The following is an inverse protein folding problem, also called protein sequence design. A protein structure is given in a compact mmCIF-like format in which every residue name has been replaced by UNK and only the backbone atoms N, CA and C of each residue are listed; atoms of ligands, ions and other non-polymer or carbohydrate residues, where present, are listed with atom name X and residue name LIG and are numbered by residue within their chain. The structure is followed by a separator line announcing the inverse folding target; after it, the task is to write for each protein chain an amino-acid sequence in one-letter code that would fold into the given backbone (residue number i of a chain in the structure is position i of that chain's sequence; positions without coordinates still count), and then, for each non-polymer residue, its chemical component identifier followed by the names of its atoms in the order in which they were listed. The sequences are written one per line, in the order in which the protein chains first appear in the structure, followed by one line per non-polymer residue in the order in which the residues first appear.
data_IF_924698541137
#
_entry.id   IF_924698541137
#
_cell.length_a   1.000
_cell.length_b   1.000
_cell.length_c   1.000
_cell.angle_alpha   90.00
_cell.angle_beta   90.00
_cell.angle_gamma   90.00
#
_symmetry.space_group_name_H-M   'P 1'
#
loop_
_entity.id
_entity.type
_entity.pdbx_description
1 polymer ?
#
# COMPACT_ATOMS: atom_id res chain seq x y z
N UNK A 1 4.68 -36.77 12.94
CA UNK A 1 5.71 -36.12 13.77
C UNK A 1 6.04 -34.56 13.60
N UNK A 2 6.24 -33.92 13.84
CA UNK A 2 6.67 -32.59 13.67
C UNK A 2 7.82 -32.70 12.76
N UNK A 3 7.40 -31.43 11.50
CA UNK A 3 9.18 -31.91 10.43
C UNK A 3 9.91 -30.86 10.97
N UNK A 4 9.34 -29.42 11.83
CA UNK A 4 10.55 -29.20 12.46
C UNK A 4 10.48 -29.27 13.88
N UNK A 5 11.33 -29.78 13.93
CA UNK A 5 11.66 -30.91 15.48
C UNK A 5 12.54 -29.28 15.91
N UNK A 6 12.27 -28.90 16.98
CA UNK A 6 12.91 -27.99 17.98
C UNK A 6 14.26 -28.31 18.36
N UNK A 7 14.58 -29.25 18.64
CA UNK A 7 15.65 -30.03 18.66
C UNK A 7 16.46 -30.05 17.62
N UNK A 8 16.41 -29.73 16.26
CA UNK A 8 17.49 -29.68 14.84
C UNK A 8 17.50 -28.19 15.07
N UNK A 9 16.58 -26.91 15.44
CA UNK A 9 16.82 -25.69 15.15
C UNK A 9 17.40 -25.53 15.91
N UNK A 10 19.07 -24.02 15.42
CA UNK A 10 19.65 -23.60 16.31
C UNK A 10 19.31 -22.91 17.41
N UNK A 11 20.41 -23.82 18.05
CA UNK A 11 19.69 -23.42 19.58
C UNK A 11 19.43 -22.08 20.28
N UNK A 12 19.97 -20.95 19.41
CA UNK A 12 19.56 -19.63 20.13
C UNK A 12 18.12 -19.20 19.12
N UNK A 13 17.38 -19.30 18.33
CA UNK A 13 16.37 -19.49 17.81
C UNK A 13 15.39 -20.28 18.15
N UNK A 14 15.91 -21.76 18.89
CA UNK A 14 14.72 -22.07 19.53
C UNK A 14 14.44 -21.85 20.75
N UNK A 15 15.42 -21.43 21.71
CA UNK A 15 15.11 -20.66 23.02
C UNK A 15 14.34 -18.84 22.44
N UNK A 16 15.09 -18.14 21.34
CA UNK A 16 13.85 -16.95 21.54
C UNK A 16 12.51 -17.42 21.72
N UNK A 17 12.27 -19.02 20.19
CA UNK A 17 10.61 -18.75 20.04
C UNK A 17 10.12 -19.63 21.58
N UNK A 18 10.82 -20.50 22.53
CA UNK A 18 10.65 -21.17 23.90
C UNK A 18 9.99 -19.46 24.51
N UNK A 19 10.86 -19.09 24.93
CA UNK A 19 10.86 -17.75 25.35
C UNK A 19 9.39 -17.01 25.01
N UNK A 20 9.55 -16.20 23.69
CA UNK A 20 8.23 -15.67 22.81
C UNK A 20 7.42 -16.43 23.32
N UNK A 21 7.09 -17.81 23.41
CA UNK A 21 6.14 -18.31 22.73
C UNK A 21 5.47 -18.97 24.60
N UNK A 22 6.46 -18.42 25.43
CA UNK A 22 6.29 -19.25 26.91
C UNK A 22 5.55 -17.32 27.35
N UNK A 23 5.53 -16.55 26.95
CA UNK A 23 4.72 -15.08 27.61
C UNK A 23 3.37 -15.30 27.17
N UNK A 24 2.71 -15.40 28.04
CA UNK A 24 1.44 -15.29 28.42
C UNK A 24 0.87 -14.11 27.63
N UNK A 25 1.17 -13.10 27.77
CA UNK A 25 0.69 -11.95 27.22
C UNK A 25 0.87 -11.45 25.78
N UNK A 26 1.59 -12.30 24.97
CA UNK A 26 1.55 -12.28 23.83
C UNK A 26 0.66 -13.72 23.49
N UNK A 27 1.10 -14.64 24.23
CA UNK A 27 -0.18 -15.93 23.47
C UNK A 27 -1.10 -15.26 23.64
N UNK A 28 -2.14 -14.87 24.48
CA UNK A 28 -3.54 -13.85 24.70
C UNK A 28 -3.27 -13.28 23.60
N UNK A 29 -2.29 -12.32 23.16
CA UNK A 29 -3.11 -11.41 22.18
C UNK A 29 -3.04 -12.09 21.18
N UNK A 30 -2.25 -13.03 20.67
CA UNK A 30 -1.75 -14.21 19.23
C UNK A 30 -3.20 -14.86 19.47
N UNK A 31 -3.85 -15.49 20.14
CA UNK A 31 -5.25 -16.32 20.19
C UNK A 31 -6.18 -14.85 19.95
N UNK A 32 -6.45 -14.22 20.43
CA UNK A 32 -7.58 -12.89 19.81
C UNK A 32 -7.16 -12.66 18.24
N UNK A 33 -6.06 -12.87 18.25
CA UNK A 33 -5.80 -12.42 16.55
C UNK A 33 -6.58 -13.68 15.72
N UNK A 34 -6.02 -14.75 16.29
CA UNK A 34 -6.26 -15.89 15.62
C UNK A 34 -8.14 -16.32 15.55
N UNK A 35 -8.61 -15.56 16.60
CA UNK A 35 -10.09 -16.06 16.62
C UNK A 35 -10.70 -15.16 16.14
N UNK A 36 -10.17 -13.95 15.89
CA UNK A 36 -10.76 -12.43 15.20
C UNK A 36 -10.97 -12.60 13.39
N UNK A 37 -9.42 -13.51 13.35
CA UNK A 37 -8.90 -12.70 11.81
C UNK A 37 -8.88 -14.19 11.01
N UNK A 38 -9.14 -15.51 11.80
CA UNK A 38 -8.53 -17.10 11.23
C UNK A 38 -9.80 -17.79 11.44
N UNK A 39 -10.93 -17.41 11.87
CA UNK A 39 -12.37 -17.59 11.54
C UNK A 39 -12.68 -18.65 10.85
N UNK A 40 -12.36 -17.95 9.63
CA UNK A 40 -12.78 -18.50 8.26
C UNK A 40 -12.39 -19.55 7.69
N UNK A 41 -11.17 -19.52 8.78
CA UNK A 41 -10.41 -20.96 7.99
C UNK A 41 -11.31 -22.27 8.52
N UNK A 42 -12.05 -22.31 9.57
CA UNK A 42 -13.10 -23.31 10.29
C UNK A 42 -13.62 -23.49 8.73
N UNK A 43 -13.91 -22.93 8.16
CA UNK A 43 -15.12 -23.51 6.86
C UNK A 43 -14.30 -24.41 5.73
N UNK A 44 -13.31 -24.07 5.43
CA UNK A 44 -12.51 -24.63 4.18
C UNK A 44 -11.47 -26.17 5.06
N UNK A 45 -11.13 -25.72 6.30
CA UNK A 45 -10.47 -27.17 6.60
C UNK A 45 -10.59 -28.13 7.35
N UNK A 46 -9.98 -29.20 6.98
CA UNK A 46 -10.88 -30.43 8.04
C UNK A 46 -9.78 -30.55 9.24
N UNK A 47 -10.36 -30.59 10.37
CA UNK A 47 -10.74 -30.58 12.12
C UNK A 47 -8.71 -30.64 12.01
N UNK A 48 -8.43 -31.61 11.47
CA UNK A 48 -7.25 -32.10 11.85
C UNK A 48 -5.93 -30.88 11.35
N UNK A 49 -6.00 -30.40 10.13
CA UNK A 49 -5.91 -29.96 9.13
C UNK A 49 -5.42 -27.79 10.38
N UNK A 50 -6.73 -28.11 10.91
CA UNK A 50 -6.73 -26.38 11.00
C UNK A 50 -6.29 -26.71 12.32
N UNK A 51 -6.57 -27.84 13.15
CA UNK A 51 -5.44 -28.16 14.49
C UNK A 51 -3.93 -27.73 14.40
N UNK A 52 -3.83 -28.76 13.27
CA UNK A 52 -1.67 -28.06 13.02
C UNK A 52 -1.55 -26.92 12.37
N UNK A 53 -2.85 -26.27 11.78
CA UNK A 53 -2.54 -24.82 11.64
C UNK A 53 -2.52 -23.57 12.55
N UNK A 54 -3.41 -23.77 13.44
CA UNK A 54 -3.48 -23.00 14.99
C UNK A 54 -2.52 -23.53 15.38
N UNK A 55 -1.88 -24.89 15.35
CA UNK A 55 -0.33 -25.07 16.04
C UNK A 55 0.82 -24.22 15.46
N UNK A 56 0.83 -24.40 14.25
CA UNK A 56 1.64 -23.54 13.62
C UNK A 56 1.70 -22.47 14.02
N UNK A 57 0.59 -21.54 13.80
CA UNK A 57 0.54 -20.21 14.54
C UNK A 57 0.99 -19.99 15.96
N UNK A 58 0.75 -20.58 16.66
CA UNK A 58 0.95 -20.48 17.97
C UNK A 58 1.77 -20.72 19.01
N UNK A 59 2.92 -21.91 18.23
CA UNK A 59 4.05 -22.12 19.10
C UNK A 59 5.41 -22.38 17.79
N UNK A 60 4.85 -22.56 16.48
CA UNK A 60 6.04 -22.73 15.42
C UNK A 60 5.96 -23.97 15.01
N UNK A 61 5.29 -25.32 15.97
CA UNK A 61 5.44 -26.73 15.31
C UNK A 61 4.78 -26.75 13.79
N UNK A 62 5.51 -27.36 13.08
CA UNK A 62 5.20 -27.66 11.17
C UNK A 62 5.13 -29.31 11.19
N UNK A 63 3.86 -29.46 11.58
CA UNK A 63 3.22 -31.15 10.77
C UNK A 63 3.83 -31.60 9.28
N UNK A 64 4.07 -32.26 9.17
CA UNK A 64 4.00 -33.22 7.67
C UNK A 64 2.82 -33.00 7.48
N UNK A 65 1.58 -32.86 7.63
CA UNK A 65 0.35 -32.92 7.02
C UNK A 65 -0.21 -31.75 6.72
N UNK A 66 0.78 -30.56 7.02
CA UNK A 66 1.01 -29.17 6.77
C UNK A 66 1.41 -28.98 5.52
N UNK A 67 2.25 -29.16 5.62
CA UNK A 67 3.60 -29.23 4.43
C UNK A 67 3.47 -30.45 3.02
N UNK A 68 2.46 -30.96 3.42
CA UNK A 68 1.54 -31.48 1.97
C UNK A 68 0.93 -30.88 1.25
N UNK A 69 0.08 -30.09 1.98
CA UNK A 69 -1.27 -29.12 1.69
C UNK A 69 -1.12 -27.89 1.70
N UNK A 70 0.20 -27.45 1.91
CA UNK A 70 0.15 -25.60 1.84
C UNK A 70 1.50 -24.98 1.28
N UNK A 71 1.74 -24.32 0.29
CA UNK A 71 2.35 -22.89 0.30
C UNK A 71 3.50 -22.78 1.29
N UNK A 72 5.34 -22.58 0.75
CA UNK A 72 5.85 -22.35 1.69
C UNK A 72 5.42 -21.02 2.44
N UNK A 73 4.98 -20.01 2.00
CA UNK A 73 4.57 -19.09 1.91
C UNK A 73 3.61 -18.71 2.80
N UNK A 74 2.84 -19.53 3.11
CA UNK A 74 1.49 -19.81 4.39
C UNK A 74 2.49 -20.08 5.46
N UNK A 75 3.54 -20.94 5.40
CA UNK A 75 4.31 -21.31 6.69
C UNK A 75 5.18 -20.53 7.06
N UNK A 76 5.57 -19.47 6.52
CA UNK A 76 5.87 -18.34 6.84
C UNK A 76 5.16 -17.15 7.21
N UNK A 77 3.94 -17.39 6.91
CA UNK A 77 3.11 -16.56 7.36
C UNK A 77 2.42 -16.66 8.71
N UNK A 78 2.82 -17.97 9.62
CA UNK A 78 1.95 -18.30 10.43
C UNK A 78 3.38 -18.17 11.69
N UNK A 79 4.46 -17.97 10.89
CA UNK A 79 5.72 -18.79 12.35
C UNK A 79 5.60 -17.83 13.50
N UNK A 80 6.13 -18.05 14.68
CA UNK A 80 6.36 -17.03 15.66
C UNK A 80 6.54 -16.10 15.66
N UNK A 81 7.73 -16.09 15.45
CA UNK A 81 9.21 -15.06 15.13
C UNK A 81 9.52 -15.17 13.69
N UNK A 82 8.99 -13.94 12.70
CA UNK A 82 9.31 -13.63 11.20
C UNK A 82 10.47 -12.58 11.22
N UNK A 83 11.85 -13.15 11.54
CA UNK A 83 12.77 -12.24 11.22
C UNK A 83 13.65 -13.38 10.16
N UNK A 84 15.29 -12.63 9.99
CA UNK A 84 16.26 -13.16 8.80
C UNK A 84 16.45 -14.70 9.31
N UNK A 85 16.87 -14.71 10.93
CA UNK A 85 17.28 -16.14 11.01
C UNK A 85 16.16 -17.00 11.17
N UNK A 86 14.67 -16.77 11.71
CA UNK A 86 13.90 -17.54 11.07
C UNK A 86 13.11 -18.04 9.80
N UNK A 87 13.21 -17.09 9.24
CA UNK A 87 12.72 -17.36 7.44
C UNK A 87 14.33 -18.00 7.05
N UNK A 88 15.46 -17.83 7.05
CA UNK A 88 16.28 -18.35 6.93
C UNK A 88 16.28 -19.94 6.79
N UNK A 89 16.09 -20.33 8.43
CA UNK A 89 16.00 -21.86 8.86
C UNK A 89 15.02 -22.54 8.12
N UNK A 90 13.87 -21.69 8.55
CA UNK A 90 12.09 -22.37 7.47
C UNK A 90 12.55 -22.56 5.72
N UNK A 91 13.42 -21.60 5.34
CA UNK A 91 13.33 -21.56 3.82
C UNK A 91 14.70 -23.20 3.84
N UNK A 92 15.22 -23.40 4.30
CA UNK A 92 17.04 -24.40 4.54
C UNK A 92 15.91 -25.86 5.19
N UNK A 93 14.87 -25.72 5.89
CA UNK A 93 14.38 -27.10 6.59
C UNK A 93 13.13 -27.07 5.52
N UNK A 94 12.28 -26.77 5.06
CA UNK A 94 10.72 -26.81 4.39
C UNK A 94 10.96 -26.64 2.84
N UNK A 95 12.25 -25.83 2.28
CA UNK A 95 11.92 -25.98 0.87
C UNK A 95 12.23 -27.32 0.36
N UNK A 96 13.51 -28.12 0.45
CA UNK A 96 13.85 -29.58 0.32
C UNK A 96 12.66 -30.39 0.17
N UNK A 97 11.94 -30.59 1.35
CA UNK A 97 10.68 -31.25 1.95
C UNK A 97 9.55 -30.81 1.04
N UNK A 98 9.21 -29.99 0.57
CA UNK A 98 8.26 -29.66 0.09
C UNK A 98 8.78 -29.91 -1.91
N UNK A 99 9.59 -29.11 -1.96
CA UNK A 99 10.32 -29.77 -3.54
C UNK A 99 9.79 -31.06 -3.86
N UNK A 100 10.22 -32.11 -2.89
CA UNK A 100 9.86 -33.50 -2.78
C UNK A 100 8.48 -34.09 -2.69
N UNK A 101 7.62 -33.31 -2.33
CA UNK A 101 6.57 -33.60 -2.08
C UNK A 101 5.22 -33.18 -3.10
N UNK A 102 5.27 -31.87 -3.68
CA UNK A 102 4.22 -31.40 -4.44
C UNK A 102 4.29 -31.96 -5.83
N UNK A 103 2.81 -32.46 -6.05
CA UNK A 103 2.83 -33.03 -7.76
C UNK A 103 3.42 -31.84 -9.06
N UNK A 104 4.21 -32.86 -9.59
CA UNK A 104 4.76 -32.28 -11.04
C UNK A 104 4.14 -30.25 -11.55
N UNK A 105 2.89 -30.24 -11.59
CA UNK A 105 2.28 -29.57 -12.09
C UNK A 105 2.48 -27.95 -11.50
N UNK A 106 2.76 -28.35 -10.09
CA UNK A 106 2.70 -27.25 -9.09
C UNK A 106 4.30 -26.13 -9.45
N UNK A 107 5.51 -27.12 -9.35
CA UNK A 107 6.34 -26.48 -9.77
C UNK A 107 6.86 -25.57 -10.68
N UNK A 108 7.57 -24.23 -10.51
CA UNK A 108 8.50 -23.69 -10.89
C UNK A 108 8.82 -22.34 -10.48
N UNK A 109 8.73 -22.23 -8.99
CA UNK A 109 9.17 -21.05 -8.20
C UNK A 109 10.43 -21.40 -7.13
N UNK A 110 11.07 -20.49 -7.88
CA UNK A 110 12.63 -20.57 -7.21
C UNK A 110 12.64 -20.33 -5.92
N UNK A 111 13.34 -20.32 -4.92
CA UNK A 111 13.12 -19.99 -3.48
C UNK A 111 13.36 -18.47 -3.71
N UNK A 112 14.12 -17.39 -4.69
CA UNK A 112 13.96 -16.02 -5.35
C UNK A 112 12.76 -15.54 -5.10
N UNK A 113 11.89 -16.23 -5.96
CA UNK A 113 10.54 -16.07 -5.76
C UNK A 113 9.69 -15.84 -4.53
N UNK A 114 9.93 -16.55 -4.04
CA UNK A 114 9.29 -16.49 -2.33
C UNK A 114 10.14 -15.57 -1.84
N UNK A 115 11.28 -15.10 -1.10
CA UNK A 115 11.88 -14.20 -1.15
C UNK A 115 11.38 -12.43 -1.75
N UNK A 116 10.98 -12.72 -2.96
CA UNK A 116 10.44 -11.41 -3.63
C UNK A 116 8.85 -11.10 -3.07
N UNK A 117 7.91 -12.03 -2.78
CA UNK A 117 6.97 -12.23 -2.55
C UNK A 117 6.58 -11.64 -0.74
N UNK A 118 7.79 -12.29 -0.05
CA UNK A 118 8.12 -11.57 1.33
C UNK A 118 8.76 -10.26 1.69
N UNK A 119 9.24 -9.75 0.34
CA UNK A 119 9.26 -8.34 0.53
C UNK A 119 7.94 -7.70 -0.41
N UNK A 120 7.40 -8.36 -0.62
CA UNK A 120 6.04 -7.51 -1.49
C UNK A 120 5.00 -7.73 -0.47
N UNK A 121 5.05 -8.37 0.51
CA UNK A 121 4.27 -8.96 1.67
C UNK A 121 4.61 -7.79 2.68
N UNK A 122 5.93 -7.70 2.99
CA UNK A 122 6.46 -6.08 4.00
C UNK A 122 5.57 -4.81 3.61
N UNK A 123 5.57 -4.77 2.34
CA UNK A 123 5.31 -3.46 1.74
C UNK A 123 3.29 -3.45 1.80
N UNK A 124 3.21 -4.39 1.73
CA UNK A 124 1.63 -5.00 1.14
C UNK A 124 1.15 -4.71 3.02
N UNK A 125 1.76 -5.33 3.90
CA UNK A 125 1.09 -5.52 5.57
C UNK A 125 0.82 -4.24 5.68
N UNK A 126 0.65 -3.16 5.46
CA UNK A 126 0.48 -2.04 5.92
C UNK A 126 -1.00 -1.34 5.01
N UNK A 127 -0.66 -1.98 4.09
CA UNK A 127 -2.27 -1.76 3.07
C UNK A 127 -3.34 -2.69 3.29
N UNK A 128 -2.70 -3.95 3.72
CA UNK A 128 -3.92 -4.97 3.34
C UNK A 128 -4.61 -4.86 4.67
N UNK A 129 -6.13 -4.93 4.15
CA UNK A 129 -7.30 -5.60 5.02
C UNK A 129 -7.37 -6.79 5.19
N UNK A 130 -6.24 -7.58 4.95
CA UNK A 130 -5.80 -8.76 5.51
C UNK A 130 -4.50 -8.88 6.60
N UNK A 131 -5.71 -8.71 8.07
CA UNK A 131 -4.61 -8.47 9.18
C UNK A 131 -3.96 -10.05 9.43
N UNK A 132 -4.23 -11.15 7.99
CA UNK A 132 -4.50 -12.36 8.75
C UNK A 132 -2.90 -13.09 8.50
N UNK A 133 -1.67 -12.01 8.59
CA UNK A 133 -0.65 -12.28 8.08
C UNK A 133 0.47 -12.42 9.43
N UNK A 134 1.56 -13.05 10.22
CA UNK A 134 2.25 -12.55 11.04
C UNK A 134 2.77 -11.13 10.85
N UNK A 135 3.34 -11.14 9.62
CA UNK A 135 4.08 -9.76 8.97
C UNK A 135 3.62 -8.79 9.52
N UNK A 136 1.98 -8.55 9.37
CA UNK A 136 1.00 -7.66 9.44
C UNK A 136 1.47 -6.71 10.71
N UNK A 137 1.72 -8.09 12.00
CA UNK A 137 1.62 -7.22 13.61
C UNK A 137 3.48 -6.67 13.38
N UNK A 138 3.85 -7.08 12.65
CA UNK A 138 5.83 -7.08 13.00
C UNK A 138 5.61 -5.57 13.66
N UNK A 139 6.34 -4.89 14.36
CA UNK A 139 6.80 -3.45 14.28
C UNK A 139 7.72 -2.70 13.19
N UNK A 140 7.91 -1.86 12.81
CA UNK A 140 8.70 -1.55 11.96
C UNK A 140 9.71 -1.57 12.00
N UNK A 141 10.74 -1.80 13.26
CA UNK A 141 11.86 -2.22 12.94
C UNK A 141 12.87 -3.40 12.36
N UNK A 142 11.62 -4.28 12.77
CA UNK A 142 11.42 -6.06 12.54
C UNK A 142 10.98 -5.94 11.07
N UNK A 143 10.10 -5.18 10.76
CA UNK A 143 9.88 -5.12 9.00
C UNK A 143 11.05 -4.91 8.21
N UNK A 144 11.33 -3.49 8.81
CA UNK A 144 12.93 -3.16 8.26
C UNK A 144 14.08 -3.72 8.49
N UNK A 145 14.68 -4.60 9.61
CA UNK A 145 15.48 -5.67 9.38
C UNK A 145 15.07 -7.25 7.78
N UNK A 146 14.27 -7.21 7.75
CA UNK A 146 13.65 -8.30 7.17
C UNK A 146 14.35 -7.81 5.70
N UNK A 147 13.10 -6.35 5.10
CA UNK A 147 13.39 -5.67 4.13
C UNK A 147 15.24 -5.32 3.92
N UNK A 148 15.74 -5.14 4.88
CA UNK A 148 17.24 -4.56 4.45
C UNK A 148 17.96 -5.85 3.95
N UNK A 149 18.17 -7.08 4.91
CA UNK A 149 18.48 -8.36 4.99
C UNK A 149 18.72 -8.97 3.33
N UNK A 150 17.22 -8.64 2.91
CA UNK A 150 16.24 -9.10 1.65
C UNK A 150 17.24 -8.36 0.65
N UNK A 151 17.18 -7.02 0.42
CA UNK A 151 17.35 -6.21 -1.03
C UNK A 151 18.67 -5.65 -0.48
N UNK A 152 19.06 -5.48 0.65
CA UNK A 152 20.23 -4.44 1.16
C UNK A 152 20.00 -3.36 1.23
N UNK A 153 20.70 -2.26 1.51
CA UNK A 153 20.65 -0.67 1.43
C UNK A 153 20.53 0.37 0.38
N UNK A 154 20.90 -0.81 -1.00
CA UNK A 154 21.05 -0.14 -2.35
C UNK A 154 20.68 -1.66 -3.07
N UNK A 155 20.17 -0.80 -3.74
CA UNK A 155 19.24 -2.00 -5.43
C UNK A 155 20.83 -2.10 -6.06
N UNK A 156 20.83 -3.75 -6.45
CA UNK A 156 21.44 -4.58 -6.86
C UNK A 156 20.67 -5.72 -8.09
N UNK A 157 21.04 -5.49 -9.27
CA UNK A 157 20.43 -6.48 -10.21
C UNK A 157 20.94 -8.05 -10.04
N UNK A 158 21.64 -8.21 -8.93
CA UNK A 158 22.37 -9.72 -8.50
C UNK A 158 22.82 -9.34 -7.29
N UNK A 159 21.73 -9.09 -6.35
CA UNK A 159 21.48 -9.63 -4.70
C UNK A 159 22.22 -10.72 -4.02
N UNK A 160 23.24 -10.91 -3.34
CA UNK A 160 23.52 -12.19 -2.63
C UNK A 160 22.68 -11.99 -0.81
N UNK A 161 22.05 -12.34 -0.51
CA UNK A 161 21.42 -12.76 0.66
C UNK A 161 22.24 -13.57 1.56
N UNK A 162 23.06 -13.16 2.52
CA UNK A 162 23.51 -13.45 3.50
C UNK A 162 22.94 -14.49 4.63
N UNK A 163 23.10 -15.73 4.43
CA UNK A 163 22.49 -17.01 5.35
C UNK A 163 23.41 -16.57 6.87
N UNK A 164 21.52 -16.42 7.53
CA UNK A 164 22.17 -16.32 8.87
C UNK A 164 22.48 -17.04 9.71
N UNK A 165 22.34 -17.89 9.95
CA UNK A 165 22.42 -19.27 10.69
C UNK A 165 23.41 -20.24 10.11
N UNK A 166 23.66 -20.28 8.93
CA UNK A 166 24.95 -21.15 8.33
C UNK A 166 25.79 -20.02 7.54
N UNK A 167 26.81 -19.67 8.53
CA UNK A 167 28.30 -18.71 7.43
C UNK A 167 28.75 -19.19 6.57
N UNK A 168 28.86 -20.86 6.25
CA UNK A 168 29.24 -21.39 5.34
C UNK A 168 28.60 -21.75 3.95
N UNK A 169 27.32 -21.32 4.35
CA UNK A 169 26.14 -21.45 3.06
C UNK A 169 26.57 -20.25 2.18
N UNK A 170 26.79 -20.42 0.96
CA UNK A 170 27.25 -19.27 -0.34
C UNK A 170 26.12 -18.46 -0.17
N UNK A 171 24.99 -18.45 0.31
CA UNK A 171 23.92 -17.33 0.39
C UNK A 171 22.92 -17.84 -0.78
N UNK A 172 21.93 -16.97 -0.80
CA UNK A 172 20.83 -16.95 -1.86
C UNK A 172 21.29 -16.03 -3.23
N UNK A 173 21.33 -16.19 -4.42
CA UNK A 173 21.22 -14.85 -5.02
C UNK A 173 20.02 -14.66 -5.91
N UNK A 174 19.60 -13.81 -5.66
CA UNK A 174 18.61 -12.96 -6.44
C UNK A 174 18.74 -12.38 -7.24
N UNK A 175 18.33 -12.69 -8.44
CA UNK A 175 18.27 -12.40 -10.00
C UNK A 175 16.87 -11.28 -9.84
N UNK A 176 17.00 -10.11 -9.58
CA UNK A 176 15.84 -8.89 -9.67
C UNK A 176 15.35 -8.42 -10.82
N UNK A 177 14.15 -8.62 -11.16
CA UNK A 177 14.18 -7.88 -12.66
C UNK A 177 13.88 -6.38 -12.29
N UNK A 178 14.38 -4.83 -12.52
CA UNK A 178 14.30 -3.87 -11.94
C UNK A 178 13.19 -3.50 -12.74
N UNK A 179 12.69 -3.85 -13.51
CA UNK A 179 11.31 -3.00 -14.31
C UNK A 179 10.21 -3.58 -13.14
N UNK A 180 9.90 -5.07 -12.79
CA UNK A 180 9.07 -5.59 -12.16
C UNK A 180 9.16 -5.08 -10.37
N UNK A 181 10.44 -4.91 -10.37
CA UNK A 181 10.31 -4.43 -8.84
C UNK A 181 10.08 -2.96 -8.71
N UNK A 182 10.32 -2.36 -9.31
CA UNK A 182 10.31 -0.88 -9.60
C UNK A 182 8.66 -0.13 -10.03
N UNK A 183 8.05 -1.09 -10.69
CA UNK A 183 7.11 -1.06 -11.09
C UNK A 183 5.64 -1.69 -9.85
N UNK A 184 6.09 -2.53 -8.91
CA UNK A 184 5.19 -3.17 -7.53
C UNK A 184 5.83 -2.06 -6.55
N UNK A 185 7.17 -2.01 -6.40
CA UNK A 185 7.50 -0.91 -5.26
C UNK A 185 6.54 0.87 -5.70
N UNK A 186 6.67 1.08 -6.80
CA UNK A 186 6.12 2.39 -6.99
C UNK A 186 4.25 2.46 -7.01
N UNK A 187 3.68 1.54 -7.26
CA UNK A 187 2.12 0.93 -7.43
C UNK A 187 1.85 1.03 -5.79
N UNK A 188 3.17 0.56 -5.23
CA UNK A 188 2.49 0.52 -3.41
C UNK A 188 2.65 1.95 -2.81
N UNK A 189 3.60 2.71 -3.24
CA UNK A 189 3.97 4.41 -2.97
C UNK A 189 2.52 4.84 -3.10
N UNK A 190 2.35 5.12 -4.51
CA UNK A 190 0.91 6.03 -4.96
C UNK A 190 -0.21 5.63 -4.12
N UNK A 191 -0.99 4.39 -3.74
CA UNK A 191 -1.86 4.38 -2.51
C UNK A 191 -0.76 4.96 -1.52
N UNK A 192 -0.03 5.29 -1.05
CA UNK A 192 -0.03 5.73 0.30
C UNK A 192 -0.25 7.30 -0.31
N UNK A 193 0.26 7.98 -0.83
CA UNK A 193 -0.20 9.54 -1.98
C UNK A 193 -1.85 9.57 -1.61
N UNK A 194 -2.50 8.50 -2.24
CA UNK A 194 -3.50 8.29 -2.22
C UNK A 194 -4.08 8.26 -1.14
N UNK A 195 -4.27 7.33 -0.40
CA UNK A 195 -5.56 6.84 0.44
C UNK A 195 -5.51 7.31 2.11
N UNK A 196 -4.51 8.45 2.62
CA UNK A 196 -5.29 8.45 3.71
C UNK A 196 -4.30 7.84 5.05
N UNK A 197 -3.50 6.78 4.32
CA UNK A 197 -2.84 5.16 4.88
C UNK A 197 -1.69 6.70 6.63
N UNK A 198 -1.93 5.87 7.46
CA UNK A 198 -0.95 6.31 8.45
C UNK A 198 0.87 5.98 8.09
N UNK A 199 1.41 6.57 7.34
CA UNK A 199 2.67 6.51 7.01
C UNK A 199 3.93 6.15 7.70
N UNK A 200 3.83 6.11 8.70
CA UNK A 200 5.21 5.64 9.57
C UNK A 200 5.19 4.61 9.68
N UNK A 201 4.24 3.63 9.27
CA UNK A 201 4.67 2.45 8.53
C UNK A 201 5.18 1.73 7.56
N UNK A 202 5.83 2.70 6.63
CA UNK A 202 6.32 2.23 5.16
C UNK A 202 7.65 2.02 4.77
N UNK A 203 7.96 0.84 5.32
CA UNK A 203 9.05 0.15 4.71
C UNK A 203 10.10 1.10 3.50
N UNK A 204 9.36 1.46 2.89
CA UNK A 204 9.48 1.82 1.32
C UNK A 204 10.58 3.16 1.88
N UNK A 205 9.26 4.33 1.90
CA UNK A 205 9.88 5.59 2.82
C UNK A 205 10.88 5.41 3.66
N UNK A 206 10.90 4.69 4.40
CA UNK A 206 12.38 4.91 5.31
C UNK A 206 14.06 4.07 4.65
N UNK A 207 13.45 3.91 3.24
CA UNK A 207 14.68 3.34 2.33
C UNK A 207 14.87 4.17 0.98
N UNK A 208 14.81 5.77 0.86
CA UNK A 208 14.99 6.42 -0.12
C UNK A 208 16.06 6.37 -0.80
N UNK A 209 17.15 5.74 -0.20
CA UNK A 209 18.87 5.79 -0.80
C UNK A 209 18.01 4.30 -1.85
N UNK A 210 17.50 3.05 -0.85
CA UNK A 210 17.50 1.99 -2.31
C UNK A 210 16.45 2.31 -3.00
N UNK A 211 15.02 3.22 -3.09
CA UNK A 211 14.34 3.93 -4.19
C UNK A 211 15.15 4.66 -4.88
N UNK A 212 16.11 5.12 -4.56
CA UNK A 212 17.05 6.53 -5.56
C UNK A 212 17.82 5.61 -6.47
N UNK A 213 18.51 4.07 -5.87
CA UNK A 213 19.40 3.54 -6.41
C UNK A 213 18.45 2.47 -7.79
N UNK A 214 17.23 2.02 -6.78
CA UNK A 214 16.73 1.45 -8.09
C UNK A 214 16.20 1.98 -8.89
N UNK A 215 15.97 3.64 -9.01
CA UNK A 215 15.58 4.40 -10.50
C UNK A 215 16.73 4.68 -10.90
N UNK A 216 17.95 5.15 -10.76
CA UNK A 216 18.91 5.09 -11.05
C UNK A 216 19.14 4.04 -11.96
N UNK A 217 19.26 2.76 -11.71
CA UNK A 217 19.75 1.56 -12.61
C UNK A 217 18.65 1.27 -13.74
N UNK A 218 17.56 1.86 -13.70
CA UNK A 218 16.65 1.85 -14.82
C UNK A 218 17.37 2.08 -16.27
N UNK A 219 17.04 1.42 -17.31
CA UNK A 219 17.23 1.34 -18.48
C UNK A 219 16.54 3.35 -19.00
N UNK A 220 17.60 3.70 -19.95
CA UNK A 220 17.20 4.49 -20.36
C UNK A 220 15.97 5.34 -21.25
N UNK A 221 15.25 4.01 -21.62
CA UNK A 221 13.91 4.14 -22.50
C UNK A 221 13.12 4.61 -21.22
N UNK A 222 13.23 4.28 -19.92
CA UNK A 222 12.36 4.61 -18.96
C UNK A 222 12.27 6.06 -18.47
N UNK A 223 13.30 6.59 -18.66
CA UNK A 223 13.94 8.55 -18.07
C UNK A 223 13.63 9.00 -19.11
N UNK A 224 13.05 8.95 -20.29
CA UNK A 224 12.40 9.65 -21.60
C UNK A 224 11.54 10.40 -21.14
N UNK A 225 10.92 11.28 -21.91
CA UNK A 225 9.45 12.21 -22.14
C UNK A 225 8.80 11.10 -23.12
N UNK A 226 9.68 9.96 -24.23
CA UNK A 226 9.00 9.68 -25.36
C UNK A 226 7.75 9.32 -24.59
N UNK A 227 6.75 8.73 -25.38
CA UNK A 227 5.41 8.12 -25.46
C UNK A 227 5.87 6.54 -25.84
N UNK A 228 5.66 5.90 -25.15
CA UNK A 228 5.62 4.15 -25.72
C UNK A 228 4.36 3.79 -26.00
N UNK A 229 4.64 2.39 -26.87
CA UNK A 229 3.56 2.23 -27.39
C UNK A 229 3.04 1.17 -26.67
N UNK A 230 3.50 0.49 -25.82
CA UNK A 230 2.99 -0.71 -24.92
C UNK A 230 2.66 0.02 -23.84
N UNK A 231 1.82 -0.22 -23.64
CA UNK A 231 0.81 0.29 -22.07
C UNK A 231 1.31 0.17 -20.98
N UNK A 232 1.56 -1.10 -20.66
CA UNK A 232 2.52 -1.55 -19.33
C UNK A 232 3.81 -0.86 -19.08
N UNK A 233 4.67 -0.61 -19.97
CA UNK A 233 6.15 0.40 -20.39
C UNK A 233 5.54 2.14 -19.81
N UNK A 234 4.72 2.18 -20.24
CA UNK A 234 3.70 3.97 -20.27
C UNK A 234 3.23 3.67 -19.14
N UNK A 235 2.75 3.12 -18.63
CA UNK A 235 2.35 3.11 -17.29
C UNK A 235 3.54 3.13 -15.77
N UNK A 236 4.43 2.26 -15.94
CA UNK A 236 5.61 2.29 -15.36
C UNK A 236 6.29 3.46 -15.61
N UNK A 237 6.52 4.27 -16.64
CA UNK A 237 7.06 5.62 -16.61
C UNK A 237 6.06 6.78 -15.99
N UNK A 238 4.78 6.68 -15.99
CA UNK A 238 3.90 8.06 -16.15
C UNK A 238 4.37 7.19 -14.23
N UNK A 239 3.72 6.08 -13.44
CA UNK A 239 4.09 6.23 -12.25
C UNK A 239 5.76 6.52 -11.74
N UNK A 240 6.53 6.44 -12.35
CA UNK A 240 7.66 7.18 -11.91
C UNK A 240 7.78 8.59 -12.06
N UNK A 241 7.01 9.11 -13.40
CA UNK A 241 7.14 10.77 -13.21
C UNK A 241 5.84 11.07 -11.61
N UNK A 242 5.01 10.49 -11.66
CA UNK A 242 4.45 10.98 -10.42
C UNK A 242 5.04 10.69 -9.21
N UNK A 243 5.61 9.71 -9.05
CA UNK A 243 6.56 9.92 -7.50
C UNK A 243 7.51 11.00 -7.62
N UNK A 244 8.14 11.21 -8.84
CA UNK A 244 9.50 12.11 -8.99
C UNK A 244 8.78 13.68 -8.89
N UNK A 245 7.58 13.98 -9.60
CA UNK A 245 6.86 15.03 -9.35
C UNK A 245 7.08 15.80 -8.44
N UNK A 246 6.91 17.09 -8.22
CA UNK A 246 6.95 17.73 -7.12
C UNK A 246 5.47 17.92 -6.31
N UNK A 247 5.63 17.48 -5.15
CA UNK A 247 4.77 16.74 -4.73
C UNK A 247 3.34 17.37 -3.61
N UNK A 248 2.64 16.46 -2.93
CA UNK A 248 1.69 17.12 -2.02
C UNK A 248 1.30 18.63 -2.10
N UNK A 249 0.81 19.44 -2.22
CA UNK A 249 0.91 20.67 -1.74
C UNK A 249 -0.85 20.96 -1.21
N UNK A 250 -1.08 22.13 -1.08
CA UNK A 250 -2.27 22.68 -0.61
C UNK A 250 -2.55 24.42 -1.12
N UNK A 251 -3.24 24.53 -1.91
CA UNK A 251 -4.20 25.97 -2.02
C UNK A 251 -4.57 26.51 -0.79
N UNK A 252 -5.13 26.09 0.01
CA UNK A 252 -5.48 26.65 1.32
C UNK A 252 -4.62 27.13 2.58
N UNK A 253 -3.65 26.36 3.32
CA UNK A 253 -2.83 26.74 4.14
C UNK A 253 -1.56 25.85 3.85
N UNK A 254 -0.83 26.09 4.88
CA UNK A 254 -0.14 25.14 5.39
C UNK A 254 -0.57 23.37 5.50
N UNK A 255 0.31 22.61 5.13
CA UNK A 255 0.12 20.84 5.23
C UNK A 255 -0.04 20.41 6.75
N UNK A 256 -1.26 20.00 6.93
CA UNK A 256 -1.51 19.13 8.68
C UNK A 256 -0.28 18.29 8.60
N UNK A 257 0.56 18.21 9.95
CA UNK A 257 1.85 17.91 10.76
C UNK A 257 1.92 16.52 9.76
N UNK A 258 1.02 15.42 9.31
CA UNK A 258 0.80 14.36 8.81
C UNK A 258 1.27 14.57 7.63
N UNK A 259 0.16 15.86 6.98
CA UNK A 259 1.03 15.24 5.15
C UNK A 259 2.32 16.36 5.22
N UNK A 260 2.60 16.84 5.97
CA UNK A 260 3.98 17.83 6.12
C UNK A 260 4.89 16.64 6.22
N UNK A 261 4.73 15.40 6.75
CA UNK A 261 5.56 14.26 7.25
C UNK A 261 5.53 13.82 5.52
N UNK A 262 4.96 13.44 5.07
CA UNK A 262 4.42 12.82 3.70
C UNK A 262 5.68 13.41 2.38
N UNK A 263 4.99 14.92 2.34
CA UNK A 263 5.89 16.03 2.04
C UNK A 263 7.49 15.90 1.46
N UNK A 264 8.04 15.78 2.77
CA UNK A 264 9.64 15.83 4.02
C UNK A 264 9.86 13.93 3.06
N UNK A 265 8.69 13.09 3.41
CA UNK A 265 9.62 11.89 3.00
C UNK A 265 9.90 11.54 1.26
N UNK A 266 8.84 12.25 0.81
CA UNK A 266 9.11 12.62 -0.66
C UNK A 266 10.15 13.54 -1.22
N UNK A 267 10.26 14.48 -0.47
CA UNK A 267 11.30 15.37 -0.86
C UNK A 267 12.69 14.58 -0.35
N UNK A 268 12.69 13.76 0.45
CA UNK A 268 14.02 12.92 1.23
C UNK A 268 14.54 12.13 -0.36
N UNK A 269 13.18 11.09 -1.16
CA UNK A 269 13.38 10.68 -2.16
C UNK A 269 13.61 11.19 -3.16
N UNK A 270 13.29 12.44 -3.76
CA UNK A 270 13.75 13.17 -4.79
C UNK A 270 15.11 13.76 -4.37
N UNK A 271 15.37 14.50 -3.34
CA UNK A 271 16.62 14.75 -2.62
C UNK A 271 17.59 13.40 -3.19
N UNK A 272 17.10 12.34 -2.78
CA UNK A 272 18.46 10.75 -2.93
C UNK A 272 18.60 10.49 -4.65
N UNK A 273 17.64 10.74 -5.20
CA UNK A 273 17.45 10.78 -6.91
C UNK A 273 17.96 11.55 -7.52
N UNK A 274 18.08 13.01 -7.11
CA UNK A 274 18.85 13.89 -7.20
C UNK A 274 20.18 13.97 -7.75
N UNK A 275 21.15 13.81 -6.24
CA UNK A 275 22.67 13.46 -6.16
C UNK A 275 22.71 12.42 -7.20
N UNK A 276 22.08 11.27 -7.16
CA UNK A 276 22.35 10.45 -8.45
C UNK A 276 22.11 10.38 -10.10
N UNK A 277 21.18 11.66 -10.19
CA UNK A 277 21.13 12.25 -11.20
C UNK A 277 21.91 13.21 -12.21
N UNK A 278 23.40 13.81 -10.77
CA UNK A 278 24.62 14.46 -11.56
C UNK A 278 24.87 13.32 -12.35
N UNK A 279 24.89 11.89 -11.86
CA UNK A 279 26.03 10.97 -12.97
C UNK A 279 25.00 10.09 -14.20
N UNK A 280 23.79 10.62 -13.85
CA UNK A 280 22.95 10.43 -15.46
C UNK A 280 21.92 11.37 -16.60
N UNK A 281 22.51 11.31 -17.25
CA UNK A 281 21.60 13.18 -17.89
C UNK A 281 20.28 12.71 -18.15
N UNK A 282 19.79 11.71 -18.52
CA UNK A 282 18.87 11.58 -18.85
C UNK A 282 17.49 11.94 -17.72
N UNK A 283 18.21 11.10 -16.45
CA UNK A 283 17.56 10.96 -15.42
C UNK A 283 17.40 12.41 -14.89
N UNK A 284 18.93 13.32 -14.80
CA UNK A 284 18.67 15.05 -14.73
C UNK A 284 17.75 15.82 -15.56
N UNK A 285 17.60 15.30 -16.40
CA UNK A 285 16.83 16.45 -17.24
C UNK A 285 15.27 15.58 -16.99
N UNK A 286 15.09 14.43 -16.94
CA UNK A 286 13.49 14.42 -16.59
C UNK A 286 13.34 15.24 -14.99
N UNK A 287 13.81 14.70 -14.23
CA UNK A 287 13.83 15.72 -13.02
C UNK A 287 13.58 17.53 -13.31
N UNK A 288 14.70 17.74 -14.06
CA UNK A 288 14.62 20.00 -14.33
C UNK A 288 13.49 19.43 -15.09
N UNK A 289 12.69 18.53 -16.13
CA UNK A 289 11.78 18.63 -17.15
C UNK A 289 10.29 18.55 -16.42
N UNK A 290 10.43 17.58 -14.96
CA UNK A 290 8.91 17.18 -13.65
C UNK A 290 8.94 18.66 -12.95
N UNK A 291 10.55 19.30 -12.54
CA UNK A 291 10.38 20.36 -11.68
C UNK A 291 9.61 22.39 -12.15
N UNK A 292 9.86 21.71 -13.85
CA UNK A 292 9.45 23.10 -14.77
C UNK A 292 8.72 22.19 -16.11
N UNK A 293 7.57 21.92 -15.37
CA UNK A 293 6.80 21.09 -16.64
C UNK A 293 6.95 21.96 -17.78
N UNK A 294 7.33 20.89 -18.59
CA UNK A 294 7.11 21.31 -20.43
C UNK A 294 6.22 21.67 -20.85
N UNK A 295 5.60 21.66 -21.87
CA UNK A 295 4.48 21.39 -23.01
C UNK A 295 3.99 19.97 -23.38
N UNK A 296 5.28 18.96 -22.71
CA UNK A 296 5.08 17.86 -23.14
C UNK A 296 4.63 17.08 -21.28
N UNK A 297 5.13 17.14 -20.54
CA UNK A 297 4.51 16.36 -18.80
C UNK A 297 3.33 17.71 -18.52
N UNK A 298 3.20 19.20 -18.75
CA UNK A 298 2.48 19.79 -17.78
C UNK A 298 0.48 19.50 -18.24
N UNK A 299 0.34 18.60 -19.56
CA UNK A 299 -0.69 18.08 -19.29
C UNK A 299 -0.92 17.10 -18.72
N UNK A 300 -0.01 15.88 -18.80
CA UNK A 300 -0.10 14.96 -18.09
C UNK A 300 -0.21 15.29 -16.85
N UNK A 301 0.54 16.05 -15.89
CA UNK A 301 0.72 16.10 -14.53
C UNK A 301 -0.69 16.77 -14.68
N UNK A 302 -1.34 17.87 -15.25
CA UNK A 302 -2.87 18.78 -14.88
C UNK A 302 -4.26 18.13 -15.19
N UNK A 303 -3.79 16.72 -16.08
CA UNK A 303 -5.03 15.92 -16.08
C UNK A 303 -4.43 14.67 -14.92
N UNK A 304 -3.59 14.30 -14.42
CA UNK A 304 -3.59 13.58 -13.27
C UNK A 304 -3.41 14.42 -11.68
N UNK A 305 -4.01 15.89 -11.93
CA UNK A 305 -3.61 16.77 -10.30
C UNK A 305 -5.11 16.29 -9.50
N UNK A 306 -5.03 16.11 -8.52
CA UNK A 306 -6.12 15.55 -7.71
C UNK A 306 -6.28 16.35 -6.38
N UNK A 307 -7.40 16.46 -6.30
CA UNK A 307 -7.94 17.35 -4.60
C UNK A 307 -8.49 16.20 -3.85
N UNK A 308 -7.95 16.23 -2.31
CA UNK A 308 -8.49 15.12 -1.65
C UNK A 308 -8.53 16.32 -0.39
N UNK A 309 -9.47 15.80 0.21
CA UNK A 309 -10.45 16.76 1.78
C UNK A 309 -10.78 15.41 2.99
N UNK A 310 -10.17 15.74 4.13
CA UNK A 310 -10.34 14.43 4.68
C UNK A 310 -11.34 15.51 6.01
N UNK A 311 -12.00 14.75 6.41
CA UNK A 311 -12.78 15.65 7.65
C UNK A 311 -12.80 14.56 8.90
N UNK A 312 -12.63 14.99 10.31
CA UNK A 312 -12.90 14.24 11.09
C UNK A 312 -14.66 14.63 11.59
N UNK A 313 -15.51 13.84 11.65
CA UNK A 313 -16.73 13.77 12.77
C UNK A 313 -17.31 13.31 14.14
N UNK A 314 -17.75 13.94 14.50
CA UNK A 314 -17.98 13.30 16.30
C UNK A 314 -19.20 12.36 16.17
N UNK A 315 -19.18 11.83 17.38
CA UNK A 315 -19.82 9.97 17.19
C UNK A 315 -21.50 10.83 16.23
N UNK A 316 -22.24 11.58 17.05
CA UNK A 316 -23.12 11.86 16.63
C UNK A 316 -23.55 12.11 15.22
N UNK A 317 -22.49 13.01 14.40
CA UNK A 317 -22.02 13.31 13.20
C UNK A 317 -21.86 12.22 12.31
N UNK A 318 -21.17 11.41 12.33
CA UNK A 318 -20.47 10.23 11.95
C UNK A 318 -21.89 9.55 11.47
N UNK A 319 -22.95 8.89 12.88
CA UNK A 319 -23.95 8.46 12.62
C UNK A 319 -24.84 8.75 11.42
N UNK A 320 -25.27 10.62 11.54
CA UNK A 320 -25.79 11.50 10.19
C UNK A 320 -25.66 10.64 9.20
N UNK A 321 -24.46 10.53 9.15
CA UNK A 321 -23.91 10.41 7.58
C UNK A 321 -23.19 9.03 7.50
N UNK A 322 -23.06 7.91 8.41
CA UNK A 322 -23.19 6.47 8.06
C UNK A 322 -25.16 6.22 7.34
N UNK A 323 -25.58 7.00 8.66
CA UNK A 323 -27.48 6.76 8.00
C UNK A 323 -27.79 7.39 6.55
N UNK A 324 -27.03 8.39 6.35
CA UNK A 324 -27.46 9.03 4.60
C UNK A 324 -26.37 8.05 3.75
N UNK A 325 -25.33 7.55 3.36
CA UNK A 325 -24.93 6.63 2.73
C UNK A 325 -24.79 5.11 3.12
N UNK A 326 -24.97 4.50 4.08
CA UNK A 326 -25.52 3.10 4.66
C UNK A 326 -26.47 2.42 3.39
N UNK A 327 -27.05 3.35 2.39
CA UNK A 327 -27.98 2.96 1.73
C UNK A 327 -27.39 2.42 0.34
N UNK A 328 -26.19 2.68 -0.05
CA UNK A 328 -25.32 2.30 -1.01
C UNK A 328 -25.14 0.79 -1.26
N UNK A 329 -25.08 0.10 -1.72
CA UNK A 329 -24.67 -1.15 -2.24
C UNK A 329 -22.86 -1.05 -2.92
N UNK A 330 -22.29 -1.29 -2.41
CA UNK A 330 -21.12 -1.23 -3.26
C UNK A 330 -21.34 -1.91 -4.68
N UNK A 331 -20.70 -1.64 -6.04
CA UNK A 331 -20.48 -1.94 -6.99
C UNK A 331 -20.28 -3.84 -7.13
N UNK A 332 -21.00 -4.79 -7.92
CA UNK A 332 -20.54 -5.78 -8.29
C UNK A 332 -19.11 -5.80 -8.82
N UNK A 333 -18.32 -6.42 -7.98
CA UNK A 333 -16.35 -6.61 -8.46
C UNK A 333 -15.89 -5.86 -7.16
N UNK A 334 -16.17 -4.84 -6.66
CA UNK A 334 -15.74 -4.42 -5.33
C UNK A 334 -15.80 -5.29 -4.20
N UNK A 335 -14.60 -5.68 -3.74
CA UNK A 335 -14.62 -7.01 -2.68
C UNK A 335 -14.93 -6.47 -1.82
N UNK A 336 -15.74 -6.51 -0.59
CA UNK A 336 -16.46 -6.19 0.51
C UNK A 336 -15.18 -5.70 1.49
N UNK A 337 -13.59 -6.63 1.35
CA UNK A 337 -13.14 -6.62 2.45
C UNK A 337 -11.84 -5.19 1.76
N UNK A 338 -11.90 -4.68 0.92
CA UNK A 338 -11.20 -3.60 0.29
C UNK A 338 -11.94 -2.46 0.08
N UNK A 339 -11.74 -1.50 0.96
CA UNK A 339 -12.38 -0.14 0.40
C UNK A 339 -13.47 -0.06 0.17
N UNK A 340 -14.51 1.19 1.00
CA UNK A 340 -15.43 1.39 0.68
C UNK A 340 -16.02 2.71 0.21
N UNK A 341 -15.34 2.37 -1.25
CA UNK A 341 -15.77 3.39 -2.44
C UNK A 341 -17.08 3.07 -2.37
N UNK A 342 -17.35 4.68 -2.43
CA UNK A 342 -18.87 4.97 -2.46
C UNK A 342 -18.36 5.34 -4.08
N UNK A 343 -18.62 5.23 -5.35
CA UNK A 343 -18.00 6.06 -6.55
C UNK A 343 -19.65 6.78 -6.57
N UNK A 344 -19.52 8.07 -5.98
CA UNK A 344 -20.90 8.86 -6.81
C UNK A 344 -20.27 9.81 -7.90
N UNK A 345 -20.13 8.47 -9.10
CA UNK A 345 -20.50 9.34 -10.33
C UNK A 345 -21.63 10.16 -10.58
N UNK A 346 -21.83 11.86 -10.22
CA UNK A 346 -22.38 12.17 -9.89
C UNK A 346 -22.44 13.02 -11.75
N UNK A 347 -23.02 12.61 -12.78
CA UNK A 347 -23.27 13.03 -13.77
C UNK A 347 -24.59 14.48 -13.27
N UNK A 348 -24.06 15.87 -13.48
CA UNK A 348 -24.63 16.52 -13.55
C UNK A 348 -26.50 16.68 -13.70
N UNK A 349 -26.50 15.82 -14.18
CA UNK A 349 -28.70 15.75 -14.86
C UNK A 349 -28.74 14.53 -15.03
N UNK A 350 -28.34 13.43 -14.00
CA UNK A 350 -28.70 12.18 -13.80
C UNK A 350 -29.89 11.78 -13.01
N UNK A 351 -31.34 12.08 -13.18
CA UNK A 351 -32.26 12.37 -11.91
C UNK A 351 -32.32 10.96 -11.29
N UNK A 352 -32.15 9.42 -12.19
CA UNK A 352 -31.98 8.37 -11.64
C UNK A 352 -31.02 8.23 -10.13
N UNK A 353 -29.66 9.24 -10.78
CA UNK A 353 -28.57 8.94 -9.24
C UNK A 353 -28.31 10.75 -8.93
N UNK A 354 -29.10 11.08 -7.62
CA UNK A 354 -29.32 12.11 -7.03
C UNK A 354 -27.61 12.58 -6.49
N UNK A 355 -27.43 13.59 -6.50
CA UNK A 355 -26.09 14.35 -5.82
C UNK A 355 -26.54 13.90 -4.00
N UNK A 356 -25.75 12.82 -3.73
CA UNK A 356 -26.37 12.28 -2.61
C UNK A 356 -25.40 13.53 -1.71
N UNK A 357 -23.90 13.91 -1.84
CA UNK A 357 -23.30 15.18 -1.16
C UNK A 357 -24.41 16.24 -0.88
N UNK A 358 -24.51 17.15 -1.88
CA UNK A 358 -25.70 17.51 -1.82
C UNK A 358 -27.11 17.70 -0.82
N UNK A 359 -27.29 15.93 -1.12
CA UNK A 359 -29.03 15.92 -0.38
C UNK A 359 -28.48 15.95 1.06
N UNK A 360 -27.02 15.30 1.43
CA UNK A 360 -26.44 15.68 2.78
C UNK A 360 -26.39 17.22 3.42
N UNK A 361 -25.74 17.74 2.44
CA UNK A 361 -25.68 19.24 3.10
C UNK A 361 -27.10 20.06 2.85
N UNK A 362 -27.87 19.91 2.15
CA UNK A 362 -29.51 20.90 2.12
C UNK A 362 -30.14 20.35 3.45
N UNK A 363 -29.51 19.02 4.16
CA UNK A 363 -30.36 18.48 5.64
C UNK A 363 -29.44 19.04 6.56
N UNK A 364 -28.40 18.95 6.48
CA UNK A 364 -27.47 19.19 7.48
C UNK A 364 -26.98 20.91 7.79
N UNK A 365 -26.69 21.57 6.82
CA UNK A 365 -26.35 22.97 6.55
C UNK A 365 -27.09 23.37 5.75
N UNK A 366 -28.28 23.61 5.02
CA UNK A 366 -29.10 24.49 4.29
C UNK A 366 -28.89 25.99 4.01
N UNK A 367 -28.24 26.35 5.03
CA UNK A 367 -27.85 27.59 4.64
C UNK A 367 -26.38 28.06 3.51
N UNK A 368 -26.02 26.50 3.42
CA UNK A 368 -24.45 26.07 2.37
C UNK A 368 -25.00 25.73 1.18
N UNK A 369 -26.34 25.52 0.55
CA UNK A 369 -26.72 25.17 -0.67
C UNK A 369 -26.36 25.97 -1.67
N UNK A 370 -26.46 26.81 -1.64
CA UNK A 370 -26.10 27.48 -2.86
C UNK A 370 -24.51 27.65 -3.03
N UNK A 371 -23.49 27.93 -1.87
CA UNK A 371 -22.27 27.87 -1.97
C UNK A 371 -21.90 26.13 -2.77
N UNK A 372 -23.07 25.43 -2.31
CA UNK A 372 -22.42 24.08 -2.87
C UNK A 372 -22.62 24.04 -4.57
N UNK A 373 -23.76 24.88 -5.47
CA UNK A 373 -24.26 24.73 -6.14
C UNK A 373 -23.21 25.94 -7.12
N UNK A 374 -22.38 26.59 -6.71
CA UNK A 374 -20.97 27.64 -7.14
C UNK A 374 -19.85 26.47 -7.55
N UNK A 375 -19.55 25.42 -6.43
CA UNK A 375 -18.58 24.61 -6.43
C UNK A 375 -19.31 23.35 -7.36
N UNK A 376 -20.36 23.51 -7.38
CA UNK A 376 -20.59 22.13 -8.98
C UNK A 376 -20.39 22.78 -9.85
N UNK A 377 -20.65 24.20 -10.04
CA UNK A 377 -20.30 24.66 -11.32
C UNK A 377 -19.14 24.60 -11.99
N UNK A 378 -17.57 24.28 -10.91
CA UNK A 378 -16.86 23.87 -11.00
C UNK A 378 -16.22 22.61 -12.12
N UNK A 379 -17.56 21.39 -12.25
CA UNK A 379 -17.61 20.40 -13.19
C UNK A 379 -16.61 19.89 -12.31
N UNK A 380 -16.34 19.43 -11.00
CA UNK A 380 -15.95 18.65 -10.21
C UNK A 380 -16.88 17.38 -9.60
N UNK A 381 -16.00 16.38 -9.96
CA UNK A 381 -16.34 14.80 -9.12
C UNK A 381 -16.04 14.69 -7.93
N UNK A 382 -17.10 14.37 -7.51
CA UNK A 382 -16.62 13.94 -6.22
C UNK A 382 -16.98 12.43 -5.28
N UNK A 383 -16.31 11.99 -5.02
CA UNK A 383 -16.62 10.65 -4.40
C UNK A 383 -16.65 10.34 -3.21
N UNK A 384 -16.96 9.91 -2.42
CA UNK A 384 -16.63 9.59 -0.63
C UNK A 384 -16.04 8.16 -0.76
N UNK A 385 -15.25 8.30 0.37
CA UNK A 385 -14.02 6.96 0.28
C UNK A 385 -15.03 6.62 2.33
N UNK A 386 -15.43 5.76 2.44
CA UNK A 386 -15.76 5.47 3.89
C UNK A 386 -14.49 4.41 4.58
N UNK A 387 -13.40 4.89 4.92
CA UNK A 387 -12.70 4.67 5.73
C UNK A 387 -13.06 3.68 6.76
N UNK A 388 -13.58 2.30 6.80
CA UNK A 388 -13.27 1.65 7.05
C UNK A 388 -12.23 0.97 7.91
N UNK A 389 -11.91 1.31 8.78
CA UNK A 389 -11.27 0.15 9.31
C UNK A 389 -11.82 0.16 10.82
N UNK A 390 -12.07 -0.53 12.10
CA UNK A 390 -12.83 -0.62 13.37
C UNK A 390 -12.17 0.45 13.97
N UNK A 391 -10.97 1.14 13.62
CA UNK A 391 -10.66 2.25 14.33
C UNK A 391 -10.44 3.80 14.60
N UNK A 392 -11.13 4.20 12.66
CA UNK A 392 -11.05 5.65 12.46
C UNK A 392 -12.48 6.35 12.63
N UNK A 393 -12.11 7.59 13.54
CA UNK A 393 -13.33 8.44 13.10
C UNK A 393 -13.59 9.66 12.54
N UNK A 394 -12.72 9.20 10.91
CA UNK A 394 -12.81 9.89 10.47
C UNK A 394 -13.32 9.49 8.65
N UNK A 395 -13.97 10.56 8.30
CA UNK A 395 -14.29 10.67 6.53
C UNK A 395 -13.25 10.98 5.64
N UNK A 396 -12.95 10.80 4.47
CA UNK A 396 -12.21 10.78 3.05
C UNK A 396 -13.17 11.19 2.73
N UNK A 397 -13.04 12.26 1.91
CA UNK A 397 -13.73 12.61 0.56
C UNK A 397 -12.56 12.45 -0.41
N UNK A 398 -13.00 12.48 -1.59
CA UNK A 398 -12.08 11.72 -2.62
C UNK A 398 -12.52 13.14 -3.73
N UNK A 399 -11.80 14.15 -4.13
CA UNK A 399 -12.43 14.98 -5.02
C UNK A 399 -11.98 15.09 -6.36
N UNK A 400 -12.42 14.36 -7.52
CA UNK A 400 -11.36 14.30 -8.77
C UNK A 400 -12.04 15.54 -9.57
N UNK A 401 -10.96 16.78 -9.88
CA UNK A 401 -11.06 17.65 -10.61
C UNK A 401 -11.21 16.74 -12.31
N UNK A 402 -12.71 17.13 -12.86
CA UNK A 402 -12.60 15.93 -14.20
C UNK A 402 -12.01 16.93 -15.37
N UNK A 403 -11.36 16.73 -15.67
CA UNK A 403 -10.43 17.47 -17.16
C UNK A 403 -11.07 17.09 -17.83
N UNK A 404 -11.72 15.89 -18.34
CA UNK A 404 -12.29 15.70 -19.51
C UNK A 404 -12.93 16.42 -20.44
N UNK A 405 -13.43 16.75 -20.35
CA UNK A 405 -14.09 18.15 -21.24
C UNK A 405 -14.11 20.14 -20.74
N UNK A 406 -13.05 20.30 -20.39
CA UNK A 406 -13.19 21.74 -19.91
C UNK A 406 -12.13 22.20 -19.53
N UNK A 407 -11.01 22.87 -20.18
CA UNK A 407 -9.64 23.74 -20.10
C UNK A 407 -10.13 24.44 -19.18
N UNK A 408 -10.70 24.33 -18.05
CA UNK A 408 -10.88 25.34 -16.90
C UNK A 408 -11.30 25.14 -15.02
N UNK A 409 -11.27 23.70 -14.83
CA UNK A 409 -11.19 23.05 -13.56
C UNK A 409 -9.75 23.54 -13.37
N UNK A 410 -9.92 24.58 -12.29
CA UNK A 410 -8.21 25.09 -11.81
C UNK A 410 -8.38 24.01 -10.05
N UNK A 411 -7.99 23.13 -9.62
CA UNK A 411 -7.91 22.28 -8.81
C UNK A 411 -8.22 22.94 -7.54
N UNK A 412 -6.92 24.05 -7.52
CA UNK A 412 -6.77 24.51 -6.60
C UNK A 412 -7.45 25.84 -6.12
N UNK A 413 -8.41 26.10 -6.85
CA UNK A 413 -9.91 26.86 -6.71
C UNK A 413 -11.10 25.98 -6.72
N UNK A 414 -11.14 24.95 -6.70
CA UNK A 414 -11.77 23.66 -6.10
C UNK A 414 -11.34 23.99 -4.72
N UNK A 415 -10.08 22.93 -4.37
CA UNK A 415 -9.86 22.58 -3.20
C UNK A 415 -10.10 23.96 -2.03
N UNK A 416 -9.86 25.13 -2.57
CA UNK A 416 -10.38 26.43 -1.72
C UNK A 416 -11.45 26.65 -1.37
N UNK A 417 -12.49 26.33 -2.52
CA UNK A 417 -14.21 26.70 -2.13
C UNK A 417 -14.55 25.33 -1.35
N UNK A 418 -14.57 24.34 -1.41
CA UNK A 418 -14.38 23.01 -0.77
C UNK A 418 -13.75 23.09 0.50
N UNK A 419 -12.74 23.52 1.04
CA UNK A 419 -12.15 23.95 2.18
C UNK A 419 -13.45 24.62 2.90
N UNK A 420 -13.44 25.86 2.19
CA UNK A 420 -14.16 27.02 2.86
C UNK A 420 -15.68 26.49 3.03
N UNK A 421 -16.21 26.15 2.48
CA UNK A 421 -17.56 25.03 2.59
C UNK A 421 -17.12 24.21 3.77
N UNK A 422 -16.38 23.00 3.75
CA UNK A 422 -16.56 21.87 4.81
C UNK A 422 -16.23 22.98 6.39
N UNK A 423 -15.48 24.02 6.53
CA UNK A 423 -15.05 24.89 7.49
C UNK A 423 -16.27 24.88 8.14
N UNK A 424 -17.25 25.37 7.59
CA UNK A 424 -18.66 25.38 7.97
C UNK A 424 -20.07 24.51 7.97
N UNK A 425 -18.90 23.23 8.18
CA UNK A 425 -20.02 22.13 8.88
C UNK A 425 -19.23 21.69 10.26
N UNK A 426 -20.85 20.67 10.65
CA UNK A 426 -20.25 20.51 12.18
C UNK A 426 -19.36 18.84 12.25
N UNK A 427 -17.59 19.93 11.97
CA UNK A 427 -16.76 18.50 11.90
C UNK A 427 -15.79 19.06 12.93
N UNK A 428 -14.93 18.39 13.38
CA UNK A 428 -14.02 18.24 14.13
C UNK A 428 -12.93 18.01 13.70
N UNK A 429 -12.18 18.22 12.20
CA UNK A 429 -10.78 18.43 11.99
C UNK A 429 -11.17 18.32 10.31
N UNK A 430 -10.11 18.99 9.71
CA UNK A 430 -9.99 19.22 8.10
C UNK A 430 -8.65 19.12 7.32
N UNK A 431 -8.64 18.50 6.55
CA UNK A 431 -6.71 18.11 6.31
C UNK A 431 -7.45 18.46 4.76
N UNK A 432 -6.74 19.11 3.93
CA UNK A 432 -6.95 19.35 2.05
C UNK A 432 -5.56 19.23 1.79
N UNK A 433 -5.55 18.26 0.34
CA UNK A 433 -3.87 18.32 -0.01
C UNK A 433 -4.80 18.24 -1.78
N UNK A 434 -3.28 18.43 -2.44
CA UNK A 434 -3.62 18.04 -3.66
C UNK A 434 -2.14 17.59 -4.18
N UNK A 435 -2.66 16.55 -5.02
CA UNK A 435 -1.12 15.42 -5.70
C UNK A 435 -1.91 15.29 -6.99
N UNK A 436 -0.86 14.09 -7.58
CA UNK A 436 -0.96 13.49 -8.87
C UNK A 436 -1.77 12.27 -8.65
N UNK A 437 -2.58 11.32 -9.00
CA UNK A 437 -3.25 10.41 -8.86
C UNK A 437 -2.55 9.22 -10.32
N UNK A 438 -2.30 8.01 -9.89
CA UNK A 438 -1.71 6.92 -10.91
C UNK A 438 -2.66 6.30 -12.01
N UNK A 439 -4.17 6.75 -11.55
CA UNK A 439 -5.11 5.85 -12.07
C UNK A 439 -5.29 5.82 -14.01
N UNK A 440 -4.20 6.58 -14.38
CA UNK A 440 -4.75 7.17 -15.50
C UNK A 440 -4.67 6.13 -16.76
N UNK A 441 -4.30 5.02 -16.56
CA UNK A 441 -4.86 4.14 -17.61
C UNK A 441 -5.45 2.93 -17.44
N UNK A 442 -6.77 3.04 -17.27
CA UNK A 442 -8.06 2.11 -17.47
C UNK A 442 -8.83 2.28 -18.58
N UNK A 443 -8.89 3.37 -19.15
CA UNK A 443 -10.25 4.10 -20.27
C UNK A 443 -9.69 4.66 -21.31
N UNK A 444 -8.47 4.27 -21.77
CA UNK A 444 -8.20 4.43 -23.35
C UNK A 444 -8.41 3.63 -24.36
N UNK A 445 -8.92 2.46 -23.98
CA UNK A 445 -9.01 1.97 -24.86
C UNK A 445 -11.14 2.64 -25.96
#
# INVERSE_FOLDING_TARGET
MPIVDMSNMPAQLAQQIEERTGDLNWQTQREQIWDKHHAKWFYFLKRSELKALKRCFLTGEIDSKLVAHRHFDVLIDLFPIVEPASIGYLIETLYPILEQNEPETSHDLPIESYLVKLVQWLIESEFSSCPERAISYLHQAEKLSIFDWILGENYSPAHQIEHRLNPEHPGWQLDISIDDLLLRLLLRLMPELDNNCDLNTSVLWQRPNYLASLIAALPDSCLTANWEKDEDKQDKKTYLWIALAMGISSATASLSPRLQALKDKQSQLVTAVTKIAEQRPLLKQLLSDLQAPSAFFKPILEYAEDCKIQIGLDEANLKIWQQHFNKLEPREGESRANWGFVDLRVAPDDPDNPDLVFSLLAKIAPHLSEQWLAIRALNIYVAISLLQKPYYKNYALLIKGNTRKSNTCNTKQAEQALVALFEQLPITSLESWIHHESTFIENRS
#
